data_IF_304504927726
#
_entry.id   IF_304504927726
#
_cell.length_a   1.000
_cell.length_b   1.000
_cell.length_c   1.000
_cell.angle_alpha   90.00
_cell.angle_beta   90.00
_cell.angle_gamma   90.00
#
_symmetry.space_group_name_H-M   'P 1'
#
loop_
_entity.id
_entity.type
_entity.pdbx_description
1 polymer ?
#
# COMPACT_ATOMS: atom_id res chain seq x y z
N UNK A 1 2.82 -37.91 8.44
CA UNK A 1 2.49 -36.65 7.83
C UNK A 1 2.03 -35.84 6.64
N UNK A 2 1.01 -35.79 5.90
CA UNK A 2 1.21 -36.02 4.90
C UNK A 2 1.73 -34.21 3.53
N UNK A 3 2.60 -34.25 3.25
CA UNK A 3 3.40 -33.08 2.97
C UNK A 3 2.12 -32.90 1.38
N UNK A 4 1.55 -31.68 2.16
CA UNK A 4 -0.13 -31.16 1.08
C UNK A 4 1.25 -30.42 0.28
N UNK A 5 1.04 -31.31 -1.47
CA UNK A 5 1.44 -31.07 -2.67
C UNK A 5 1.59 -29.35 -2.75
N UNK A 6 2.70 -28.90 -3.43
CA UNK A 6 2.73 -27.60 -3.91
C UNK A 6 1.15 -26.50 -4.51
N UNK A 7 1.03 -25.99 -3.73
CA UNK A 7 -0.39 -25.24 -3.22
C UNK A 7 -0.11 -24.46 -4.36
N UNK A 8 -0.78 -24.46 -5.97
CA UNK A 8 -0.89 -23.35 -6.98
C UNK A 8 -2.22 -22.39 -5.81
N UNK A 9 -1.90 -21.38 -5.61
CA UNK A 9 -2.65 -20.38 -5.62
C UNK A 9 -3.18 -19.62 -6.71
N UNK A 10 -4.37 -19.72 -6.80
CA UNK A 10 -4.91 -19.24 -8.07
C UNK A 10 -5.20 -17.45 -7.69
N UNK A 11 -5.00 -16.98 -8.92
CA UNK A 11 -5.20 -15.24 -9.22
C UNK A 11 -6.22 -14.99 -8.16
N UNK A 12 -7.62 -15.39 -8.26
CA UNK A 12 -8.60 -14.90 -7.74
C UNK A 12 -9.24 -15.83 -6.10
N UNK A 13 -8.54 -16.69 -6.04
CA UNK A 13 -8.19 -17.11 -4.79
C UNK A 13 -7.51 -16.06 -3.35
N UNK A 14 -6.29 -15.71 -4.31
CA UNK A 14 -5.18 -14.78 -3.71
C UNK A 14 -5.89 -13.55 -3.49
N UNK A 15 -6.66 -13.37 -4.30
CA UNK A 15 -7.48 -11.20 -4.21
C UNK A 15 -8.57 -11.81 -3.08
N UNK A 16 -8.91 -12.83 -2.86
CA UNK A 16 -10.07 -13.05 -1.82
C UNK A 16 -9.17 -13.35 -0.43
N UNK A 17 -8.60 -14.31 -0.41
CA UNK A 17 -7.49 -14.38 0.78
C UNK A 17 -6.95 -12.86 1.32
N UNK A 18 -6.50 -11.98 0.31
CA UNK A 18 -6.02 -10.85 0.68
C UNK A 18 -6.92 -9.75 1.43
N UNK A 19 -8.42 -9.71 1.01
CA UNK A 19 -9.04 -9.37 1.88
C UNK A 19 -9.49 -9.64 3.67
N UNK A 20 -9.65 -11.46 3.44
CA UNK A 20 -9.19 -11.58 4.75
C UNK A 20 -8.37 -11.32 5.74
N UNK A 21 -7.31 -12.08 5.63
CA UNK A 21 -6.06 -12.58 6.39
C UNK A 21 -5.07 -11.91 6.03
N UNK A 22 -5.14 -10.38 5.35
CA UNK A 22 -4.71 -9.13 5.24
C UNK A 22 -3.42 -9.11 5.04
N UNK A 23 -2.32 -9.98 5.34
CA UNK A 23 -0.99 -10.18 5.35
C UNK A 23 -0.12 -11.64 4.38
N UNK A 24 0.61 -11.52 3.61
CA UNK A 24 1.35 -12.28 2.90
C UNK A 24 1.53 -13.64 3.73
N UNK A 25 1.84 -13.49 5.27
CA UNK A 25 2.66 -14.31 6.29
C UNK A 25 1.39 -15.37 6.81
N UNK A 26 0.33 -14.92 7.19
CA UNK A 26 -0.86 -15.43 7.05
C UNK A 26 -1.71 -15.91 6.16
N UNK A 27 -1.35 -15.84 5.18
CA UNK A 27 -1.77 -16.52 3.45
C UNK A 27 -0.84 -17.63 3.58
N UNK A 28 0.79 -17.55 3.82
CA UNK A 28 1.53 -18.35 3.99
C UNK A 28 1.27 -19.70 4.71
N UNK A 29 0.54 -19.23 6.06
CA UNK A 29 1.16 -20.12 6.51
C UNK A 29 -0.60 -20.46 6.82
N UNK A 30 -1.66 -20.59 6.17
CA UNK A 30 -2.34 -21.08 6.07
C UNK A 30 -2.56 -22.10 4.70
N UNK A 31 -1.55 -22.09 3.87
CA UNK A 31 -1.36 -22.84 2.73
C UNK A 31 0.01 -23.54 3.10
N UNK A 32 0.63 -23.61 3.99
CA UNK A 32 1.79 -24.10 4.12
C UNK A 32 3.20 -24.03 3.39
N UNK A 33 3.40 -22.58 2.70
CA UNK A 33 3.90 -22.01 1.99
C UNK A 33 4.89 -20.38 2.67
N UNK A 34 6.10 -20.40 2.28
CA UNK A 34 6.54 -19.14 2.87
C UNK A 34 5.94 -17.90 2.28
N UNK A 35 6.05 -17.03 3.46
CA UNK A 35 5.57 -15.07 2.85
C UNK A 35 6.23 -15.13 1.65
N UNK A 36 7.42 -15.43 1.07
CA UNK A 36 8.10 -15.18 0.13
C UNK A 36 7.33 -15.63 -1.24
N UNK A 37 7.05 -16.84 -1.14
CA UNK A 37 6.19 -17.56 -2.30
C UNK A 37 4.88 -16.63 -2.41
N UNK A 38 4.21 -16.68 -1.61
CA UNK A 38 2.98 -15.82 -2.16
C UNK A 38 3.06 -14.23 -2.24
N UNK A 39 4.57 -13.70 -1.85
CA UNK A 39 4.94 -12.25 -2.04
C UNK A 39 5.25 -12.68 -4.30
N UNK A 40 5.40 -13.53 -4.24
CA UNK A 40 5.81 -13.91 -6.22
C UNK A 40 5.13 -14.62 -7.05
N UNK A 41 3.69 -15.16 -6.10
CA UNK A 41 2.65 -15.13 -6.39
C UNK A 41 1.83 -14.78 -6.70
N UNK A 42 1.65 -12.98 -6.13
CA UNK A 42 1.32 -11.70 -5.98
C UNK A 42 1.83 -10.83 -7.22
N UNK A 43 2.85 -11.00 -7.53
CA UNK A 43 4.30 -10.08 -8.34
C UNK A 43 3.55 -10.68 -9.59
N UNK A 44 3.47 -12.39 -9.74
CA UNK A 44 3.38 -13.10 -11.30
C UNK A 44 1.84 -12.67 -11.36
N UNK A 45 0.40 -12.73 -10.50
CA UNK A 45 -0.49 -12.31 -10.71
C UNK A 45 -1.05 -10.45 -10.95
N UNK A 46 0.19 -9.56 -10.83
CA UNK A 46 -0.19 -8.54 -10.96
C UNK A 46 -0.89 -7.77 -9.48
N UNK A 47 -1.00 -7.93 -8.48
CA UNK A 47 -1.45 -8.23 -7.44
C UNK A 47 0.02 -7.63 -6.21
N UNK A 48 0.23 -6.78 -6.88
CA UNK A 48 1.84 -5.92 -5.87
C UNK A 48 1.13 -4.68 -5.52
N UNK A 49 1.45 -4.01 -4.05
CA UNK A 49 1.65 -3.12 -3.66
C UNK A 49 1.46 -2.02 -4.53
N UNK A 50 0.81 -1.17 -4.87
CA UNK A 50 0.81 0.16 -5.62
C UNK A 50 1.91 0.78 -4.61
N UNK A 51 3.30 0.92 -4.35
CA UNK A 51 4.43 1.17 -4.07
C UNK A 51 4.28 3.06 -4.16
N UNK A 52 3.40 3.53 -5.29
CA UNK A 52 3.77 4.95 -5.71
C UNK A 52 2.62 5.31 -5.06
N UNK A 53 1.82 4.80 -4.59
CA UNK A 53 0.15 5.09 -4.21
C UNK A 53 0.48 6.50 -3.51
N UNK A 54 1.51 6.26 -2.13
CA UNK A 54 2.00 7.26 -1.40
C UNK A 54 2.24 8.22 -1.89
N UNK A 55 3.66 7.54 -2.67
CA UNK A 55 4.57 8.99 -3.30
C UNK A 55 3.46 9.52 -4.33
N UNK A 56 2.56 9.50 -5.21
CA UNK A 56 2.16 10.43 -5.80
C UNK A 56 0.69 11.05 -5.11
N UNK A 57 -0.13 10.60 -4.00
CA UNK A 57 -0.73 11.36 -2.80
C UNK A 57 -0.18 12.21 -2.18
N UNK A 58 1.09 12.09 -1.95
CA UNK A 58 1.86 13.14 -1.36
C UNK A 58 2.43 14.13 -2.29
N UNK A 59 3.05 14.09 -3.19
CA UNK A 59 3.21 15.32 -4.25
C UNK A 59 1.88 15.65 -4.83
N UNK A 60 0.56 15.36 -5.05
CA UNK A 60 -0.59 15.87 -4.78
C UNK A 60 -1.21 16.85 -4.05
N UNK A 61 -0.65 16.03 -2.24
CA UNK A 61 -0.93 17.12 -1.56
C UNK A 61 -0.28 18.97 -1.43
N UNK A 62 0.77 18.36 -1.65
CA UNK A 62 1.98 19.56 -1.73
C UNK A 62 1.83 20.38 -3.24
N UNK A 63 1.54 19.56 -4.12
CA UNK A 63 1.10 20.46 -5.34
C UNK A 63 -0.55 21.59 -4.99
N UNK A 64 -1.42 21.03 -4.47
CA UNK A 64 -2.59 21.52 -4.02
C UNK A 64 -2.34 22.97 -2.84
N UNK A 65 -1.48 22.10 -1.93
CA UNK A 65 -1.27 23.29 -0.99
C UNK A 65 -0.32 24.83 -1.71
N UNK A 66 0.76 24.01 -2.76
CA UNK A 66 1.68 25.31 -3.38
C UNK A 66 0.61 25.92 -4.19
N UNK A 67 -0.46 25.46 -4.47
CA UNK A 67 -1.98 26.42 -5.67
C UNK A 67 -2.22 27.53 -5.13
N UNK A 68 -2.17 27.07 -3.25
CA UNK A 68 -3.02 28.10 -2.19
C UNK A 68 -4.50 27.36 -1.55
N UNK A 69 -4.31 26.19 -1.91
CA UNK A 69 -5.54 25.01 -1.26
C UNK A 69 -5.36 25.38 -0.12
N UNK A 70 -5.88 25.47 1.09
CA UNK A 70 -6.19 25.13 2.45
C UNK A 70 -5.81 23.79 2.81
N UNK A 71 -4.76 23.38 3.74
CA UNK A 71 -4.92 21.97 4.61
C UNK A 71 -6.28 21.06 4.51
N UNK A 72 -6.93 22.00 5.48
CA UNK A 72 -8.58 20.88 5.60
C UNK A 72 -9.21 21.11 4.04
N UNK A 73 -9.14 21.98 3.33
CA UNK A 73 -9.86 21.71 1.67
C UNK A 73 -8.93 20.34 1.23
N UNK A 74 -7.57 20.33 1.14
CA UNK A 74 -7.18 19.17 0.52
C UNK A 74 -7.08 17.88 1.90
N UNK A 75 -7.45 18.06 3.03
CA UNK A 75 -7.88 17.10 3.68
C UNK A 75 -8.94 16.17 3.04
N UNK A 76 -9.81 17.28 2.85
CA UNK A 76 -11.35 16.43 2.56
C UNK A 76 -11.68 16.20 1.18
N UNK A 77 -11.24 16.52 0.78
CA UNK A 77 -10.63 16.63 -1.30
C UNK A 77 -10.46 14.73 -1.16
N UNK A 78 -9.47 14.34 -0.52
CA UNK A 78 -8.53 13.35 -0.18
C UNK A 78 -9.24 12.21 0.53
N UNK A 79 -10.12 12.72 1.51
CA UNK A 79 -10.82 11.97 2.52
C UNK A 79 -9.86 11.35 3.95
N UNK A 80 -8.64 12.43 3.57
CA UNK A 80 -7.90 12.18 5.10
C UNK A 80 -7.66 13.03 5.99
N UNK A 81 -7.41 12.96 7.00
CA UNK A 81 -6.91 13.89 8.58
C UNK A 81 -6.24 14.88 7.95
N UNK A 82 -6.94 16.41 8.51
CA UNK A 82 -5.76 17.24 8.55
C UNK A 82 -4.22 17.27 8.82
N UNK A 83 -4.33 16.33 10.76
CA UNK A 83 -3.10 15.93 10.99
C UNK A 83 -2.07 15.44 9.98
N UNK A 84 -2.96 14.39 9.26
CA UNK A 84 -1.92 13.75 8.08
C UNK A 84 -1.45 14.84 7.24
N UNK A 85 -2.49 15.87 6.54
CA UNK A 85 -1.94 16.98 5.21
C UNK A 85 -0.57 17.26 5.70
N UNK A 86 -0.84 18.02 6.63
CA UNK A 86 0.07 18.83 7.69
C UNK A 86 2.03 17.33 8.19
N UNK A 87 1.60 16.60 8.24
CA UNK A 87 2.74 15.82 8.53
C UNK A 87 3.26 15.68 7.48
N UNK A 88 2.46 15.11 6.07
CA UNK A 88 3.12 15.01 5.05
C UNK A 88 3.80 16.70 4.07
N UNK A 89 3.08 17.99 4.42
CA UNK A 89 3.59 18.76 3.86
C UNK A 89 5.04 19.12 5.17
N UNK A 90 4.68 18.75 6.49
CA UNK A 90 6.06 18.94 6.94
C UNK A 90 7.32 18.14 6.30
N UNK A 91 6.85 16.81 5.76
CA UNK A 91 8.14 15.78 5.31
C UNK A 91 8.70 16.71 4.08
N UNK A 92 7.64 17.25 2.94
CA UNK A 92 7.68 17.59 2.33
C UNK A 92 8.95 18.59 2.14
N UNK A 93 8.88 19.91 2.93
CA UNK A 93 9.38 20.73 3.12
C UNK A 93 10.75 20.34 3.44
N UNK A 94 10.93 19.49 4.73
CA UNK A 94 12.64 19.18 5.30
C UNK A 94 13.53 18.31 3.90
N UNK A 95 12.42 17.41 2.89
CA UNK A 95 12.62 16.89 1.58
C UNK A 95 13.39 18.12 0.95
N UNK A 96 12.91 19.46 1.13
CA UNK A 96 13.23 20.10 -0.13
C UNK A 96 14.51 20.94 0.52
N UNK A 97 14.40 21.43 1.41
CA UNK A 97 15.97 21.66 2.42
C UNK A 97 17.10 21.18 2.41
N UNK A 98 16.83 19.72 1.92
CA UNK A 98 18.05 19.05 2.29
C UNK A 98 18.41 19.09 0.81
N UNK A 99 18.11 19.31 -0.13
CA UNK A 99 18.23 19.55 -1.52
C UNK A 99 18.99 21.16 -1.92
#
# INVERSE_FOLDING_TARGET
MEVLYMACISKQALVALQKTLKTDAAIGAKYGITRQAVHQLRKKYGLDYNRNKNTIRNKEIAALFNKGVSGTRVAQKLKLSASQIYRILATARKKRKKR
#
